data_IF_790623866230
#
_entry.id   IF_790623866230
#
_cell.length_a   1.000
_cell.length_b   1.000
_cell.length_c   1.000
_cell.angle_alpha   90.00
_cell.angle_beta   90.00
_cell.angle_gamma   90.00
#
_symmetry.space_group_name_H-M   'P 1'
#
loop_
_entity.id
_entity.type
_entity.pdbx_description
1 polymer ?
#
# COMPACT_ATOMS: atom_id res chain seq x y z
N UNK A 1 -13.77 11.55 25.31
CA UNK A 1 -12.83 11.26 23.83
C UNK A 1 -11.50 11.59 24.23
N UNK A 2 -10.94 10.69 23.94
CA UNK A 2 -9.21 10.50 24.07
C UNK A 2 -8.58 11.01 22.60
N UNK A 3 -7.67 11.50 22.17
CA UNK A 3 -6.83 11.91 20.94
C UNK A 3 -6.30 10.89 20.60
N UNK A 4 -6.59 9.89 20.07
CA UNK A 4 -5.64 9.28 19.42
C UNK A 4 -3.97 9.53 18.17
N UNK A 5 -3.03 9.55 18.82
CA UNK A 5 -1.92 10.25 17.98
C UNK A 5 -1.43 9.10 16.63
N UNK A 6 -1.67 9.52 15.57
CA UNK A 6 -1.05 8.35 14.32
C UNK A 6 -0.01 9.02 14.04
N UNK A 7 0.93 7.61 14.02
CA UNK A 7 2.48 8.08 13.35
C UNK A 7 2.39 8.49 11.67
N UNK A 8 1.53 8.09 11.16
CA UNK A 8 1.50 8.40 9.97
C UNK A 8 0.78 9.58 8.95
N UNK A 9 1.78 10.36 8.77
CA UNK A 9 0.98 11.35 7.58
C UNK A 9 -0.56 11.79 7.54
N UNK A 10 -0.77 12.89 7.56
CA UNK A 10 -2.16 13.43 7.54
C UNK A 10 -2.78 12.65 5.98
N UNK A 11 -1.85 12.80 4.58
CA UNK A 11 -1.96 12.02 3.05
C UNK A 11 -2.05 11.37 3.00
N UNK A 12 -0.98 10.01 3.73
CA UNK A 12 -0.97 8.31 3.93
C UNK A 12 -2.42 8.04 5.04
N UNK A 13 -2.88 8.29 5.37
CA UNK A 13 -4.17 8.51 6.41
C UNK A 13 -5.41 8.77 5.40
N UNK A 14 -5.47 9.64 4.98
CA UNK A 14 -6.59 10.04 4.34
C UNK A 14 -6.29 9.10 3.00
N UNK A 15 -5.74 8.71 2.26
CA UNK A 15 -5.90 7.55 1.40
C UNK A 15 -6.16 6.34 2.05
N UNK A 16 -5.78 5.62 3.29
CA UNK A 16 -6.04 4.76 3.78
C UNK A 16 -7.36 4.62 3.96
N UNK A 17 -8.21 5.68 4.94
CA UNK A 17 -9.61 6.26 4.91
C UNK A 17 -10.49 5.88 4.07
N UNK A 18 -10.03 6.23 2.60
CA UNK A 18 -10.40 6.21 1.17
C UNK A 18 -10.79 4.38 1.35
N UNK A 19 -10.32 3.90 1.53
CA UNK A 19 -10.22 1.91 1.91
C UNK A 19 -10.78 1.22 2.61
N UNK A 20 -11.70 1.83 4.01
CA UNK A 20 -12.01 1.63 4.86
C UNK A 20 -13.68 2.38 4.61
N UNK A 21 -13.87 3.66 4.52
CA UNK A 21 -15.39 4.33 4.25
C UNK A 21 -15.35 5.30 3.49
N UNK A 22 -16.32 5.13 2.28
CA UNK A 22 -16.73 5.59 1.43
C UNK A 22 -17.04 6.93 1.81
N UNK A 23 -17.17 8.23 1.44
CA UNK A 23 -17.47 9.60 1.66
C UNK A 23 -18.77 9.91 1.58
N UNK A 24 -19.54 10.20 2.76
CA UNK A 24 -20.90 10.16 3.21
C UNK A 24 -21.82 10.47 2.07
N UNK A 25 -21.47 11.42 1.04
CA UNK A 25 -22.19 11.67 0.39
C UNK A 25 -21.76 11.63 -1.28
N UNK A 26 -21.39 10.29 -1.54
CA UNK A 26 -20.83 9.92 -2.38
C UNK A 26 -21.73 8.20 -2.78
N UNK A 27 -22.86 8.05 -3.72
CA UNK A 27 -23.40 6.90 -4.06
C UNK A 27 -22.78 5.96 -4.54
N UNK A 28 -21.17 7.01 -5.45
CA UNK A 28 -20.74 6.09 -6.68
C UNK A 28 -19.05 6.01 -6.14
N UNK A 29 -18.85 5.88 -4.97
CA UNK A 29 -17.55 6.11 -4.16
C UNK A 29 -17.09 4.59 -5.48
N UNK A 30 -15.34 5.20 -5.54
CA UNK A 30 -14.59 3.98 -5.83
C UNK A 30 -13.42 4.15 -5.11
N UNK A 31 -12.61 3.14 -5.03
CA UNK A 31 -11.86 3.02 -4.00
C UNK A 31 -10.63 3.62 -4.78
N UNK A 32 -9.33 4.55 -3.74
CA UNK A 32 -8.78 5.29 -4.82
C UNK A 32 -7.28 4.41 -5.75
N UNK A 33 -7.42 5.23 -6.85
CA UNK A 33 -6.38 4.25 -7.39
C UNK A 33 -4.64 4.59 -7.07
N UNK A 34 -4.00 3.43 -7.01
CA UNK A 34 -3.10 4.08 -6.81
C UNK A 34 -1.67 3.84 -8.03
N UNK A 35 -2.69 3.62 -9.38
CA UNK A 35 -1.75 3.41 -10.42
C UNK A 35 -0.23 4.53 -10.72
N UNK A 36 -0.81 5.91 -10.40
CA UNK A 36 -0.17 6.67 -10.91
C UNK A 36 0.94 7.32 -9.38
N UNK A 37 0.25 6.93 -8.10
CA UNK A 37 0.86 7.55 -7.02
C UNK A 37 2.33 7.83 -7.12
N UNK A 38 2.81 8.48 -6.06
CA UNK A 38 4.51 8.44 -5.92
C UNK A 38 4.68 7.48 -5.27
N UNK A 39 6.03 6.78 -5.49
CA UNK A 39 6.36 5.50 -5.15
C UNK A 39 6.74 6.17 -3.11
N UNK A 40 7.25 6.74 -2.66
CA UNK A 40 7.35 6.87 -1.64
C UNK A 40 6.04 6.84 -0.46
N UNK A 41 4.88 8.14 -1.34
CA UNK A 41 3.88 7.73 -0.89
C UNK A 41 2.83 6.46 -0.85
N UNK A 42 3.44 5.57 -2.24
CA UNK A 42 2.53 4.54 -2.19
C UNK A 42 2.73 3.57 -1.41
N UNK A 43 4.10 3.15 -0.78
CA UNK A 43 4.83 2.21 0.07
C UNK A 43 4.60 3.20 1.43
N UNK A 44 4.66 3.89 1.88
CA UNK A 44 3.76 4.36 2.93
C UNK A 44 2.79 4.32 3.35
N UNK A 45 1.89 4.16 2.21
CA UNK A 45 0.20 4.12 2.34
C UNK A 45 0.21 2.35 2.43
N UNK A 46 1.28 1.37 2.09
CA UNK A 46 1.45 -0.37 1.84
C UNK A 46 1.42 -0.49 3.47
N UNK A 47 2.75 0.29 3.78
CA UNK A 47 3.13 -0.26 5.48
C UNK A 47 2.05 0.63 6.35
N UNK A 48 0.95 1.08 6.18
CA UNK A 48 0.14 1.42 6.95
C UNK A 48 -0.73 0.78 7.08
N UNK A 49 -1.21 0.69 5.72
CA UNK A 49 -2.49 -0.42 5.23
C UNK A 49 -2.04 -2.04 5.58
N UNK A 50 -1.06 -2.64 6.52
CA UNK A 50 -0.54 -3.68 7.19
C UNK A 50 -0.37 -3.43 8.38
N UNK A 51 -0.14 -2.62 9.26
CA UNK A 51 -0.24 -2.11 10.25
C UNK A 51 -1.91 -1.92 11.10
N UNK A 52 -2.38 -1.51 10.05
CA UNK A 52 -4.02 -1.57 10.63
C UNK A 52 -4.99 -2.18 9.91
N UNK A 53 -4.20 -3.38 9.00
CA UNK A 53 -5.09 -4.55 8.62
C UNK A 53 -5.90 -3.91 7.95
N UNK A 54 -6.03 -2.97 6.73
CA UNK A 54 -6.73 -2.67 5.83
C UNK A 54 -6.70 -3.44 4.39
N UNK A 55 -7.49 -4.50 4.70
CA UNK A 55 -7.63 -5.96 3.71
C UNK A 55 -8.09 -5.07 2.32
N UNK A 56 -8.90 -3.85 2.56
CA UNK A 56 -9.20 -3.76 1.15
C UNK A 56 -8.13 -3.18 -0.26
N UNK A 57 -7.18 -2.41 1.08
CA UNK A 57 -5.92 -1.55 1.01
C UNK A 57 -4.68 -2.57 0.07
N UNK A 58 -4.92 -3.61 1.35
CA UNK A 58 -3.19 -4.80 0.96
C UNK A 58 -3.85 -5.09 -0.15
N UNK A 59 -5.03 -5.85 -0.78
CA UNK A 59 -5.30 -6.52 -1.80
C UNK A 59 -4.43 -5.15 -3.30
N UNK A 60 -5.06 -4.20 -3.27
CA UNK A 60 -4.39 -3.14 -4.37
C UNK A 60 -3.24 -3.04 -4.24
N UNK A 61 -2.67 -2.81 -2.98
CA UNK A 61 -1.44 -3.18 -2.64
C UNK A 61 -0.65 -3.91 -3.51
N UNK A 62 -0.63 -5.00 -2.96
CA UNK A 62 0.11 -5.95 -3.31
C UNK A 62 -0.17 -6.52 -5.00
N UNK A 63 -1.44 -6.25 -6.10
CA UNK A 63 -1.79 -6.56 -6.87
C UNK A 63 -0.74 -4.88 -7.79
N UNK A 64 -0.03 -4.06 -7.18
CA UNK A 64 0.24 -3.03 -8.14
C UNK A 64 1.68 -3.06 -7.54
N UNK A 65 2.06 -3.43 -6.60
CA UNK A 65 2.97 -4.48 -6.74
C UNK A 65 3.84 -5.02 -7.77
N UNK A 66 2.91 -6.55 -8.13
CA UNK A 66 3.29 -7.30 -8.86
C UNK A 66 3.29 -6.80 -10.52
N UNK A 67 2.58 -5.59 -10.39
CA UNK A 67 2.27 -4.58 -11.75
C UNK A 67 3.68 -4.19 -11.68
N UNK A 68 4.39 -3.58 -10.92
CA UNK A 68 5.97 -2.30 -10.71
C UNK A 68 6.85 -3.13 -10.42
N UNK A 69 7.11 -4.58 -9.67
CA UNK A 69 8.11 -5.16 -9.73
C UNK A 69 9.49 -5.31 -10.35
N UNK A 70 9.02 -5.61 -11.97
CA UNK A 70 10.46 -5.06 -12.78
C UNK A 70 11.21 -3.65 -12.69
N UNK A 71 10.30 -2.57 -12.34
CA UNK A 71 10.56 -1.20 -12.22
C UNK A 71 11.47 -0.68 -10.76
N UNK A 72 11.07 -1.56 -9.73
CA UNK A 72 10.95 -0.95 -8.93
C UNK A 72 11.68 -2.56 -7.69
N UNK A 73 12.19 -3.56 -8.14
CA UNK A 73 12.28 -4.67 -7.69
C UNK A 73 12.99 -4.54 -6.03
N UNK A 74 13.77 -3.86 -5.41
CA UNK A 74 14.18 -3.18 -4.25
C UNK A 74 12.77 -2.92 -3.11
N UNK A 75 12.20 -1.81 -3.71
CA UNK A 75 11.15 -1.56 -2.61
C UNK A 75 10.17 -2.58 -2.45
N UNK A 76 9.82 -3.12 -3.60
CA UNK A 76 8.73 -4.29 -3.52
C UNK A 76 9.31 -5.55 -2.56
N UNK A 77 10.71 -5.73 -2.79
CA UNK A 77 11.51 -6.81 -1.87
C UNK A 77 11.50 -6.28 -0.69
N UNK A 78 11.72 -5.01 -0.02
CA UNK A 78 11.80 -4.50 1.15
C UNK A 78 10.28 -4.56 2.06
N UNK A 79 9.51 -4.71 1.09
CA UNK A 79 7.93 -4.78 2.10
C UNK A 79 7.52 -5.74 1.68
N UNK A 80 7.68 -6.42 0.83
CA UNK A 80 6.91 -8.41 0.73
C UNK A 80 8.13 -9.10 1.43
N UNK A 81 9.49 -9.12 2.06
CA UNK A 81 10.27 -9.93 2.47
C UNK A 81 9.66 -9.70 4.24
N UNK A 82 9.28 -8.39 4.52
CA UNK A 82 8.53 -7.81 5.89
C UNK A 82 7.29 -8.68 6.41
N UNK A 83 6.61 -8.45 5.19
CA UNK A 83 5.34 -8.81 5.61
C UNK A 83 4.70 -10.78 4.99
N UNK A 84 5.73 -11.24 4.51
CA UNK A 84 5.78 -12.79 4.30
C UNK A 84 4.60 -12.89 2.92
N UNK A 85 5.20 -12.23 2.12
CA UNK A 85 4.34 -12.52 0.56
C UNK A 85 5.76 -13.36 -0.18
N UNK A 86 6.39 -14.04 -0.05
CA UNK A 86 7.42 -14.82 -0.51
C UNK A 86 7.43 -14.87 -1.83
N UNK A 87 6.52 -15.43 -2.21
CA UNK A 87 6.15 -15.25 -3.98
C UNK A 87 6.36 -14.01 -4.83
N UNK A 88 6.15 -13.22 -4.02
CA UNK A 88 6.15 -11.67 -4.80
C UNK A 88 8.04 -11.27 -3.89
N UNK A 89 8.37 -11.63 -3.43
CA UNK A 89 9.91 -11.33 -2.34
C UNK A 89 10.67 -12.16 -3.07
N UNK A 90 10.32 -13.15 -3.26
CA UNK A 90 11.71 -14.21 -4.58
C UNK A 90 11.65 -13.50 -5.72
N UNK A 91 10.73 -13.27 -6.23
CA UNK A 91 10.55 -12.05 -8.17
C UNK A 91 11.18 -11.22 -7.82
N UNK A 92 11.07 -10.50 -6.40
CA UNK A 92 11.84 -9.28 -6.65
C UNK A 92 12.87 -9.38 -6.23
N UNK A 93 13.39 -10.45 -5.33
CA UNK A 93 14.92 -10.77 -5.11
C UNK A 93 15.78 -11.16 -6.58
N UNK A 94 15.16 -11.83 -7.45
CA UNK A 94 15.85 -12.40 -9.03
C UNK A 94 16.14 -11.07 -9.52
N UNK A 95 14.79 -9.99 -9.92
CA UNK A 95 15.27 -8.66 -10.73
C UNK A 95 16.04 -7.80 -9.78
N UNK A 96 16.46 -7.66 -8.55
CA UNK A 96 17.15 -6.87 -7.87
C UNK A 96 19.16 -7.14 -7.98
N UNK A 97 19.36 -8.31 -8.11
CA UNK A 97 20.51 -8.72 -8.31
C UNK A 97 20.87 -9.19 -10.22
N UNK A 98 19.87 -8.99 -11.00
CA UNK A 98 20.30 -8.81 -12.87
C UNK A 98 20.22 -7.32 -12.84
#
# INVERSE_FOLDING_TARGET
SDTVQLEESADVLKILFQFIEPPSQSRHYRQPSMVNMDADLFFRVAEAAEKYVVYSALSVCITRMEQCVAKKPLEVLNHTVLHGYVGLADKAAELSVS
#
